data_IF_384271033414
#
_entry.id   IF_384271033414
#
_cell.length_a   1.000
_cell.length_b   1.000
_cell.length_c   1.000
_cell.angle_alpha   90.00
_cell.angle_beta   90.00
_cell.angle_gamma   90.00
#
_symmetry.space_group_name_H-M   'P 1'
#
loop_
_entity.id
_entity.type
_entity.pdbx_description
1 polymer ?
#
# COMPACT_ATOMS: atom_id res chain seq x y z
N UNK A 1 -3.01 -46.33 -48.41
CA UNK A 1 -4.39 -46.57 -46.77
C UNK A 1 -3.52 -45.79 -45.78
N UNK A 2 -3.99 -44.58 -45.42
CA UNK A 2 -4.43 -43.81 -44.64
C UNK A 2 -5.87 -44.35 -43.85
N UNK A 3 -5.26 -44.45 -42.38
CA UNK A 3 -5.84 -44.89 -41.01
C UNK A 3 -6.52 -43.71 -40.17
N UNK A 4 -7.52 -43.28 -40.70
CA UNK A 4 -8.09 -42.27 -40.15
C UNK A 4 -7.92 -43.14 -38.32
N UNK A 5 -7.09 -41.96 -37.48
CA UNK A 5 -7.34 -41.87 -35.81
C UNK A 5 -8.43 -41.47 -35.65
N UNK A 6 -9.68 -41.61 -35.44
CA UNK A 6 -10.85 -41.01 -34.58
C UNK A 6 -10.88 -41.02 -32.85
N UNK A 7 -11.17 -39.96 -32.59
CA UNK A 7 -10.75 -39.53 -31.16
C UNK A 7 -12.09 -40.66 -30.31
N UNK A 8 -12.31 -41.69 -30.91
CA UNK A 8 -13.51 -42.55 -30.20
C UNK A 8 -12.39 -43.96 -29.98
N UNK A 9 -11.43 -44.23 -30.93
CA UNK A 9 -10.90 -45.28 -30.68
C UNK A 9 -9.62 -44.80 -29.61
N UNK A 10 -8.95 -43.40 -29.38
CA UNK A 10 -8.42 -43.65 -28.01
C UNK A 10 -8.87 -43.73 -26.89
N UNK A 11 -10.35 -43.30 -26.59
CA UNK A 11 -10.59 -43.79 -25.48
C UNK A 11 -11.59 -45.31 -25.03
N UNK A 12 -11.42 -46.47 -26.09
CA UNK A 12 -11.50 -47.51 -25.94
C UNK A 12 -10.13 -48.44 -25.81
N UNK A 13 -8.91 -47.61 -25.79
CA UNK A 13 -7.80 -48.20 -25.13
C UNK A 13 -7.17 -47.97 -23.46
N UNK A 14 -7.87 -47.03 -23.30
CA UNK A 14 -7.11 -47.32 -22.04
C UNK A 14 -8.17 -48.07 -20.49
N UNK A 15 -9.08 -49.11 -21.12
CA UNK A 15 -10.14 -49.46 -20.21
C UNK A 15 -10.08 -51.33 -20.07
N UNK A 16 -8.14 -51.48 -19.99
CA UNK A 16 -8.06 -52.95 -19.01
C UNK A 16 -6.70 -52.43 -18.86
N UNK A 17 -6.79 -52.50 -17.14
CA UNK A 17 -5.07 -52.70 -16.52
C UNK A 17 -5.91 -52.44 -15.19
N UNK A 18 -5.89 -53.57 -14.76
CA UNK A 18 -5.68 -54.01 -12.90
C UNK A 18 -6.58 -52.89 -11.97
N UNK A 19 -7.29 -53.59 -11.13
CA UNK A 19 -7.68 -53.67 -10.17
C UNK A 19 -6.41 -54.01 -8.78
N UNK A 20 -5.94 -53.44 -8.23
CA UNK A 20 -5.28 -53.11 -7.23
C UNK A 20 -5.87 -52.19 -6.47
N UNK A 21 -6.41 -52.45 -5.16
CA UNK A 21 -6.58 -51.98 -4.34
C UNK A 21 -5.46 -51.14 -3.28
N UNK A 22 -5.48 -49.57 -4.19
CA UNK A 22 -4.18 -48.43 -3.13
C UNK A 22 -5.57 -47.71 -2.37
N UNK A 23 -4.86 -47.66 -1.16
CA UNK A 23 -5.52 -46.78 -0.08
C UNK A 23 -5.27 -45.31 -0.44
N UNK A 24 -6.13 -44.61 -0.90
CA UNK A 24 -5.89 -43.33 -0.67
C UNK A 24 -4.54 -42.33 0.08
N UNK A 25 -3.86 -42.34 -0.51
CA UNK A 25 -2.74 -41.82 0.10
C UNK A 25 -2.91 -39.91 -0.37
N UNK A 26 -3.79 -39.41 1.28
CA UNK A 26 -4.24 -38.08 0.89
C UNK A 26 -2.48 -37.15 0.55
N UNK A 27 -2.55 -37.19 -0.59
CA UNK A 27 -1.46 -35.88 -1.16
C UNK A 27 -1.97 -35.09 -0.23
N UNK A 28 -0.96 -34.57 0.81
CA UNK A 28 -1.02 -33.38 1.31
C UNK A 28 -0.13 -32.29 0.56
N UNK A 29 -0.53 -31.29 -0.23
CA UNK A 29 -0.03 -30.49 -1.14
C UNK A 29 0.10 -30.15 0.19
N UNK A 30 1.58 -30.22 0.59
CA UNK A 30 2.53 -28.84 1.21
C UNK A 30 2.18 -27.79 0.33
N UNK A 31 2.04 -26.64 1.13
CA UNK A 31 2.20 -25.04 0.82
C UNK A 31 3.66 -24.68 0.65
N UNK A 32 3.82 -24.48 -0.28
CA UNK A 32 4.98 -23.87 -1.32
C UNK A 32 5.70 -23.25 0.31
N UNK A 33 6.96 -24.07 0.26
CA UNK A 33 7.57 -23.72 1.63
C UNK A 33 8.28 -21.79 1.12
N UNK A 34 8.01 -21.23 1.70
CA UNK A 34 8.54 -20.17 1.21
C UNK A 34 9.94 -19.62 0.88
N UNK A 35 10.82 -19.30 0.67
CA UNK A 35 12.14 -19.34 0.61
C UNK A 35 12.98 -18.75 1.52
N UNK A 36 13.41 -19.57 2.32
CA UNK A 36 13.71 -18.96 3.68
C UNK A 36 15.40 -18.89 3.76
N UNK A 37 15.56 -18.51 2.62
CA UNK A 37 17.18 -17.71 1.88
C UNK A 37 17.05 -16.61 1.25
N UNK A 38 17.19 -15.36 2.30
CA UNK A 38 17.23 -14.42 1.37
C UNK A 38 17.48 -13.42 2.59
N UNK A 39 17.83 -11.98 2.27
CA UNK A 39 18.43 -10.85 2.96
C UNK A 39 17.14 -10.63 3.43
N UNK A 40 16.85 -9.63 4.41
CA UNK A 40 15.45 -8.95 5.17
C UNK A 40 15.47 -7.86 4.25
N UNK A 41 14.22 -7.84 4.15
CA UNK A 41 13.67 -6.77 2.89
C UNK A 41 13.73 -5.34 3.65
N UNK A 42 14.57 -4.56 3.16
CA UNK A 42 14.37 -3.23 3.25
C UNK A 42 12.66 -2.63 2.83
N UNK A 43 12.18 -2.97 2.06
CA UNK A 43 11.11 -2.51 1.64
C UNK A 43 9.99 -3.23 2.61
N UNK A 44 9.10 -2.20 3.18
CA UNK A 44 8.09 -3.00 4.31
C UNK A 44 6.73 -2.43 3.55
N UNK A 45 5.82 -3.82 3.45
CA UNK A 45 4.51 -3.00 2.60
C UNK A 45 3.53 -3.13 4.01
N UNK A 46 2.63 -2.31 3.17
CA UNK A 46 1.60 -1.60 4.32
C UNK A 46 0.18 -1.95 3.24
N UNK A 47 -0.89 -1.52 4.07
CA UNK A 47 -2.00 -1.06 3.82
C UNK A 47 -2.84 0.17 4.17
N UNK A 48 -2.95 0.81 3.19
CA UNK A 48 -3.83 2.13 3.05
C UNK A 48 -5.35 1.71 3.60
N UNK A 49 -5.95 1.96 4.48
CA UNK A 49 -7.51 1.82 5.06
C UNK A 49 -8.45 2.05 4.62
N UNK A 50 -8.17 3.03 3.27
CA UNK A 50 -9.24 3.57 2.70
C UNK A 50 -9.43 2.37 1.67
N UNK A 51 -8.89 1.47 1.53
CA UNK A 51 -9.28 0.03 1.10
C UNK A 51 -10.10 -0.25 1.18
N UNK A 52 -10.39 -0.77 2.75
CA UNK A 52 -11.38 -0.97 3.41
C UNK A 52 -12.46 -0.12 4.01
N UNK A 53 -13.02 0.86 2.92
CA UNK A 53 -13.78 2.17 3.13
C UNK A 53 -15.60 1.75 3.84
N UNK A 54 -15.53 0.13 3.23
CA UNK A 54 -16.86 -0.27 3.37
C UNK A 54 -16.80 -1.21 4.55
N UNK A 55 -15.74 -1.57 5.04
CA UNK A 55 -15.51 -2.56 6.37
C UNK A 55 -15.51 -1.85 8.07
N UNK A 56 -15.51 -2.41 8.93
CA UNK A 56 -15.47 -2.20 10.26
C UNK A 56 -13.73 -2.45 10.66
N UNK A 57 -13.62 -1.42 11.43
CA UNK A 57 -12.39 -1.68 12.01
C UNK A 57 -11.71 -3.28 12.06
N UNK A 58 -12.64 -3.76 13.07
CA UNK A 58 -12.87 -5.72 13.21
C UNK A 58 -12.83 -6.32 12.16
N UNK A 59 -13.02 -5.89 11.39
CA UNK A 59 -13.31 -6.55 10.01
C UNK A 59 -12.26 -6.34 9.17
N UNK A 60 -11.35 -5.32 9.05
CA UNK A 60 -10.02 -5.18 8.32
C UNK A 60 -8.89 -5.28 9.13
N UNK A 61 -8.96 -5.27 10.30
CA UNK A 61 -8.25 -6.12 11.36
C UNK A 61 -7.95 -7.86 10.65
N UNK A 62 -8.92 -8.57 11.05
CA UNK A 62 -9.12 -9.91 10.41
C UNK A 62 -8.89 -9.97 8.76
N UNK A 63 -8.62 -8.84 7.53
CA UNK A 63 -8.28 -9.45 6.57
C UNK A 63 -7.20 -8.88 6.66
N UNK A 64 -6.62 -8.02 7.34
CA UNK A 64 -4.76 -7.32 6.99
C UNK A 64 -4.11 -8.96 7.71
N UNK A 65 -4.94 -9.83 9.22
CA UNK A 65 -4.13 -10.68 9.51
C UNK A 65 -3.54 -12.11 8.85
N UNK A 66 -5.18 -12.24 7.68
CA UNK A 66 -5.06 -13.01 6.39
C UNK A 66 -4.10 -12.69 5.36
N UNK A 67 -4.13 -11.77 5.36
CA UNK A 67 -2.95 -10.93 4.27
C UNK A 67 -1.36 -11.02 4.62
N UNK A 68 -1.00 -11.49 5.80
CA UNK A 68 0.38 -10.96 6.47
C UNK A 68 0.83 -9.86 6.37
N UNK A 69 -0.02 -9.06 6.27
CA UNK A 69 0.30 -7.21 6.57
C UNK A 69 -0.28 -6.58 8.07
N UNK A 70 0.87 -5.96 8.49
CA UNK A 70 1.07 -5.48 9.87
C UNK A 70 0.88 -4.07 9.85
N UNK A 71 1.20 -3.57 8.70
CA UNK A 71 1.65 -1.84 8.46
C UNK A 71 0.28 -1.21 8.09
N UNK A 72 0.03 -0.25 8.59
CA UNK A 72 -1.03 0.65 8.15
C UNK A 72 -1.03 1.86 8.08
N UNK A 73 -1.81 3.06 7.21
CA UNK A 73 -1.69 4.13 6.77
C UNK A 73 -3.38 4.16 7.57
N UNK A 74 -3.96 4.53 8.16
CA UNK A 74 -5.40 4.67 8.75
C UNK A 74 -5.90 6.33 8.47
N UNK A 75 -7.22 5.68 8.34
CA UNK A 75 -8.22 7.13 7.57
C UNK A 75 -8.90 7.19 8.82
N UNK A 76 -9.78 8.57 9.03
CA UNK A 76 -10.96 8.77 9.77
C UNK A 76 -12.21 8.54 8.75
N UNK A 77 -12.12 6.60 8.25
CA UNK A 77 -13.27 6.21 7.31
C UNK A 77 -13.89 5.11 8.42
N UNK A 78 -14.94 5.29 8.48
CA UNK A 78 -15.59 3.90 9.17
C UNK A 78 -15.24 4.56 11.11
N UNK A 79 -15.08 3.30 11.30
CA UNK A 79 -14.55 3.22 12.60
C UNK A 79 -12.83 2.91 12.53
N UNK A 80 -11.91 2.96 11.53
CA UNK A 80 -10.81 2.67 11.54
C UNK A 80 -9.83 3.86 12.35
N UNK A 81 -9.97 4.85 12.62
CA UNK A 81 -9.31 5.64 13.15
C UNK A 81 -10.55 7.12 13.46
N UNK A 82 -11.39 7.02 14.66
CA UNK A 82 -11.93 8.27 14.47
C UNK A 82 -10.98 9.29 15.07
N UNK A 83 -11.82 10.61 14.87
CA UNK A 83 -11.41 12.01 15.51
C UNK A 83 -11.72 12.38 17.36
N UNK A 84 -13.08 11.06 17.33
CA UNK A 84 -12.98 11.17 19.10
C UNK A 84 -12.11 11.01 19.59
N UNK A 85 -11.82 11.54 20.86
CA UNK A 85 -10.42 10.76 21.20
C UNK A 85 -10.81 9.73 22.54
N UNK A 86 -12.16 9.39 22.71
CA UNK A 86 -12.29 8.08 23.52
C UNK A 86 -12.22 6.91 22.40
N UNK A 87 -12.74 7.30 21.51
CA UNK A 87 -13.41 6.47 20.00
C UNK A 87 -11.76 6.14 19.76
N UNK A 88 -10.92 6.93 19.08
CA UNK A 88 -9.55 7.00 19.10
C UNK A 88 -8.50 6.25 19.88
N UNK A 89 -9.17 6.53 20.90
CA UNK A 89 -7.98 5.73 22.13
C UNK A 89 -8.22 3.98 22.27
N UNK A 90 -9.58 3.38 21.64
CA UNK A 90 -10.14 2.06 21.39
C UNK A 90 -9.46 1.53 20.13
N UNK A 91 -9.43 2.41 18.88
CA UNK A 91 -8.66 2.15 17.79
C UNK A 91 -7.36 1.92 18.04
N UNK A 92 -6.66 2.64 18.19
CA UNK A 92 -5.31 2.16 18.88
C UNK A 92 -5.24 1.16 19.41
N UNK A 93 -5.99 0.87 20.67
CA UNK A 93 -5.92 -0.47 21.51
C UNK A 93 -6.39 -1.75 20.73
N UNK A 94 -7.24 -1.79 19.81
CA UNK A 94 -7.47 -2.67 19.04
C UNK A 94 -6.46 -2.86 18.24
N UNK A 95 -5.55 -1.93 17.41
CA UNK A 95 -4.61 -2.46 16.23
C UNK A 95 -3.47 -2.55 17.27
N UNK A 96 -3.36 -2.06 18.31
CA UNK A 96 -2.02 -2.70 19.25
C UNK A 96 -1.79 -4.08 20.08
N UNK A 97 -3.55 -5.08 20.34
CA UNK A 97 -3.53 -5.94 20.13
C UNK A 97 -3.49 -7.11 19.42
N UNK A 98 -3.99 -7.01 18.19
CA UNK A 98 -3.42 -7.32 16.84
C UNK A 98 -2.28 -7.51 16.40
N UNK A 99 -1.35 -6.20 17.09
CA UNK A 99 -0.13 -6.52 16.45
C UNK A 99 -0.07 -5.48 14.85
N UNK A 100 -0.86 -4.74 14.82
CA UNK A 100 -0.77 -3.89 13.73
C UNK A 100 -0.13 -2.74 14.50
N UNK A 101 1.24 -2.55 13.37
CA UNK A 101 1.51 -1.18 13.50
C UNK A 101 1.16 0.30 12.68
N UNK A 102 0.29 1.35 13.51
CA UNK A 102 0.13 2.35 12.86
C UNK A 102 1.06 3.12 12.74
N UNK A 103 1.95 3.52 11.43
CA UNK A 103 2.82 4.40 10.91
C UNK A 103 2.66 5.65 10.67
N UNK A 104 1.15 5.73 9.79
CA UNK A 104 0.94 6.93 9.56
C UNK A 104 -0.36 7.40 9.99
N UNK A 105 -0.94 8.41 9.14
CA UNK A 105 -2.71 8.29 9.56
C UNK A 105 -2.54 9.89 8.22
N UNK A 106 -3.79 9.29 7.56
CA UNK A 106 -4.10 10.13 6.10
C UNK A 106 -5.19 9.13 4.86
N UNK A 107 -5.86 9.69 3.99
CA UNK A 107 -5.25 11.18 3.85
C UNK A 107 -5.70 12.09 4.97
N UNK A 108 -5.62 13.25 5.32
CA UNK A 108 -5.78 13.78 6.37
C UNK A 108 -5.98 15.64 5.38
N UNK A 109 -6.94 16.32 5.37
CA UNK A 109 -7.59 17.26 4.87
C UNK A 109 -7.25 18.60 5.93
N UNK A 110 -7.02 19.63 5.16
CA UNK A 110 -6.54 21.21 5.21
C UNK A 110 -7.20 22.02 5.06
N UNK A 111 -8.74 22.14 5.13
CA UNK A 111 -9.28 22.89 4.78
C UNK A 111 -9.67 24.25 5.08
N UNK A 112 -9.01 24.46 6.36
CA UNK A 112 -8.48 25.87 6.77
C UNK A 112 -7.10 26.04 7.03
N UNK A 113 -7.04 27.86 6.64
CA UNK A 113 -5.74 28.21 7.24
C UNK A 113 -5.44 28.68 8.55
N UNK A 114 -5.91 27.89 9.80
CA UNK A 114 -6.14 28.50 11.30
C UNK A 114 -5.41 27.22 12.07
N UNK A 115 -4.72 28.14 13.08
CA UNK A 115 -4.06 27.66 14.24
C UNK A 115 -4.57 26.63 14.66
N UNK A 116 -5.92 26.69 15.56
CA UNK A 116 -6.50 25.77 15.98
C UNK A 116 -7.02 24.60 15.13
N UNK A 117 -7.75 24.76 13.91
CA UNK A 117 -8.07 23.38 12.74
C UNK A 117 -6.46 22.76 12.87
N UNK A 118 -5.32 23.47 12.63
CA UNK A 118 -4.31 22.42 12.27
C UNK A 118 -3.77 21.78 13.76
N UNK A 119 -3.93 22.97 14.47
CA UNK A 119 -2.56 22.09 15.76
C UNK A 119 -4.24 20.68 16.09
N UNK A 120 -5.13 21.12 15.97
CA UNK A 120 -6.16 19.72 16.03
C UNK A 120 -5.81 18.48 15.59
N UNK A 121 -5.09 18.37 14.02
CA UNK A 121 -4.69 17.08 12.93
C UNK A 121 -3.49 16.69 14.02
N UNK A 122 -2.25 17.90 14.26
CA UNK A 122 -0.93 17.55 14.78
C UNK A 122 -1.87 16.63 16.16
N UNK A 123 -2.42 17.04 17.46
CA UNK A 123 -2.91 16.63 18.47
C UNK A 123 -3.33 14.69 17.90
N UNK A 124 -4.47 14.95 17.27
CA UNK A 124 -5.06 13.66 16.60
C UNK A 124 -3.79 12.59 16.22
N UNK A 125 -2.82 12.76 15.35
CA UNK A 125 -1.67 11.81 15.29
C UNK A 125 -0.90 11.87 16.18
N UNK A 126 -0.71 12.57 17.11
CA UNK A 126 -0.14 12.62 18.23
C UNK A 126 -0.65 11.38 19.18
N UNK A 127 -1.72 11.98 19.50
CA UNK A 127 -2.39 10.50 20.32
C UNK A 127 -2.42 9.37 19.87
N UNK A 128 -2.33 9.03 18.51
CA UNK A 128 -2.01 8.13 17.46
C UNK A 128 -0.65 7.72 17.94
N UNK A 129 0.00 8.27 17.81
CA UNK A 129 1.67 7.68 18.00
C UNK A 129 2.49 7.90 16.67
N UNK A 130 1.57 8.28 15.49
CA UNK A 130 1.85 8.29 14.40
C UNK A 130 3.07 9.26 14.05
N UNK A 131 4.16 9.34 13.35
CA UNK A 131 5.11 10.34 13.06
C UNK A 131 4.93 10.97 11.54
N UNK A 132 4.20 10.55 10.94
CA UNK A 132 3.75 10.70 9.52
C UNK A 132 2.14 10.62 9.01
N UNK A 133 2.07 12.20 9.04
CA UNK A 133 0.71 12.78 8.34
C UNK A 133 0.81 12.77 6.52
N UNK A 134 0.20 11.91 6.21
CA UNK A 134 -0.73 12.01 4.86
C UNK A 134 -1.45 12.98 4.53
N UNK A 135 -0.69 14.19 4.52
CA UNK A 135 -1.73 15.51 3.90
C UNK A 135 -2.25 15.31 2.42
N UNK A 136 -3.52 15.52 2.40
CA UNK A 136 -4.56 15.51 0.98
C UNK A 136 -4.53 16.89 0.21
N UNK A 137 -4.66 17.85 1.25
CA UNK A 137 -4.77 19.12 0.52
C UNK A 137 -4.53 20.56 1.35
N UNK A 138 -2.99 20.64 1.81
CA UNK A 138 -2.70 21.63 2.65
C UNK A 138 -2.17 22.79 1.07
N UNK A 139 -2.40 23.75 1.20
CA UNK A 139 -2.52 24.88 -0.43
C UNK A 139 -0.93 25.41 0.33
N UNK A 140 -0.46 25.73 -0.92
CA UNK A 140 0.97 26.84 -0.71
C UNK A 140 0.94 28.21 0.56
N UNK A 141 -0.12 28.50 0.30
CA UNK A 141 -0.24 29.54 1.37
C UNK A 141 -0.47 29.02 2.79
N UNK A 142 -1.32 27.98 2.98
CA UNK A 142 -0.71 27.62 4.59
C UNK A 142 0.53 26.33 5.02
N UNK A 143 1.06 26.41 3.77
CA UNK A 143 2.39 25.63 4.51
C UNK A 143 3.22 26.42 5.41
N UNK A 144 3.45 27.36 5.14
CA UNK A 144 4.00 27.95 6.31
C UNK A 144 3.62 27.79 7.48
N UNK A 145 2.34 27.62 8.19
CA UNK A 145 1.57 27.67 9.23
C UNK A 145 1.56 26.13 9.86
N UNK A 146 1.40 25.31 8.68
CA UNK A 146 1.89 23.62 8.91
C UNK A 146 3.00 23.54 9.13
N UNK A 147 4.57 24.10 8.86
CA UNK A 147 5.52 23.94 8.82
C UNK A 147 5.75 24.46 10.70
N UNK A 148 5.61 25.12 11.05
CA UNK A 148 5.39 25.51 12.37
C UNK A 148 4.79 24.48 13.66
N UNK A 149 3.51 23.90 13.04
CA UNK A 149 3.34 22.84 13.57
C UNK A 149 4.00 21.68 13.33
N UNK A 150 4.52 20.82 12.26
CA UNK A 150 5.96 19.87 12.39
C UNK A 150 6.88 20.49 13.35
N UNK A 151 7.39 21.65 12.82
CA UNK A 151 8.18 21.94 14.18
C UNK A 151 7.93 21.51 15.64
N UNK A 152 6.95 21.90 15.86
CA UNK A 152 6.26 22.39 17.65
C UNK A 152 5.78 20.64 18.26
N UNK A 153 5.45 19.86 16.66
CA UNK A 153 5.13 18.30 17.42
C UNK A 153 6.11 17.33 16.82
N UNK A 154 7.39 17.31 16.23
CA UNK A 154 8.14 16.62 15.64
C UNK A 154 7.13 15.60 14.62
N UNK A 155 6.26 16.29 13.89
CA UNK A 155 5.58 15.44 13.30
C UNK A 155 5.57 15.43 11.86
N UNK A 156 5.88 14.07 10.78
CA UNK A 156 6.69 14.52 9.51
C UNK A 156 4.65 14.98 8.53
N UNK A 157 4.99 15.81 7.44
CA UNK A 157 4.13 15.85 6.56
C UNK A 157 4.53 15.35 5.31
N UNK A 158 3.46 14.16 4.41
CA UNK A 158 3.75 13.72 3.34
C UNK A 158 2.56 14.44 2.61
N UNK A 159 2.91 15.29 1.60
CA UNK A 159 1.78 16.09 0.84
C UNK A 159 1.55 14.24 -0.44
N UNK A 160 0.15 14.16 -0.25
CA UNK A 160 -0.31 13.52 -1.23
C UNK A 160 -0.39 14.13 -2.63
N UNK A 161 0.08 13.15 -3.63
CA UNK A 161 -0.74 13.63 -5.06
C UNK A 161 -1.26 13.27 -5.61
N UNK A 162 -2.59 13.83 -6.00
CA UNK A 162 -3.91 13.42 -6.54
C UNK A 162 -3.84 13.26 -8.11
N UNK A 163 -2.94 13.34 -9.16
CA UNK A 163 -2.73 13.07 -10.49
C UNK A 163 -3.68 14.48 -11.24
N UNK A 164 -3.70 14.35 -12.41
CA UNK A 164 -3.95 15.15 -13.43
C UNK A 164 -5.31 16.04 -13.04
N UNK A 165 -6.58 15.50 -11.92
CA UNK A 165 -7.71 16.41 -11.78
C UNK A 165 -6.99 17.17 -10.75
N UNK A 166 -6.45 16.94 -9.98
CA UNK A 166 -5.91 18.26 -9.00
C UNK A 166 -5.36 19.61 -9.54
N UNK A 167 -5.66 20.47 -8.65
CA UNK A 167 -5.14 21.75 -8.99
C UNK A 167 -3.93 22.10 -8.47
N UNK A 168 -3.73 21.53 -7.33
CA UNK A 168 -2.76 22.07 -6.42
C UNK A 168 -1.41 20.99 -6.52
N UNK A 169 -1.98 19.60 -6.30
CA UNK A 169 -0.98 18.43 -5.94
C UNK A 169 -1.06 17.60 -6.98
N UNK A 170 -0.94 17.58 -8.55
CA UNK A 170 -0.57 16.63 -9.25
C UNK A 170 0.20 15.77 -9.30
N UNK A 171 1.40 16.27 -9.14
CA UNK A 171 2.71 14.89 -8.99
C UNK A 171 3.61 15.34 -7.69
N UNK A 172 4.28 14.55 -7.79
CA UNK A 172 5.05 14.66 -6.31
C UNK A 172 6.28 15.63 -6.68
N UNK A 173 6.28 15.92 -7.80
CA UNK A 173 7.64 16.93 -8.68
C UNK A 173 7.08 18.54 -8.04
N UNK A 174 5.62 18.66 -8.14
CA UNK A 174 4.77 19.89 -8.36
C UNK A 174 5.02 20.40 -6.19
N UNK A 175 4.66 19.13 -5.50
CA UNK A 175 4.94 19.02 -3.91
C UNK A 175 6.66 19.38 -3.59
N UNK A 176 7.55 18.89 -4.40
CA UNK A 176 9.36 19.02 -4.48
C UNK A 176 9.34 20.87 -4.69
N UNK A 177 9.31 21.48 -5.66
CA UNK A 177 9.26 22.78 -5.73
C UNK A 177 8.46 23.46 -5.27
N UNK A 178 8.03 23.28 -4.37
CA UNK A 178 7.69 24.28 -2.97
C UNK A 178 8.05 23.81 -2.02
N UNK A 179 8.42 23.04 -1.50
CA UNK A 179 8.34 22.12 -0.02
C UNK A 179 10.07 21.84 0.08
N UNK A 180 10.98 21.76 -1.28
CA UNK A 180 12.44 22.12 -1.17
C UNK A 180 13.64 22.58 -0.10
N UNK A 181 12.88 23.59 0.02
CA UNK A 181 13.30 24.52 1.01
C UNK A 181 12.84 25.32 1.85
N UNK A 182 11.94 24.34 2.37
CA UNK A 182 11.18 24.19 3.45
C UNK A 182 11.62 23.31 4.75
N UNK A 183 11.11 22.98 5.82
CA UNK A 183 11.69 22.25 7.12
C UNK A 183 12.05 20.66 6.22
N UNK A 184 12.42 20.27 6.37
CA UNK A 184 12.89 18.62 6.18
C UNK A 184 12.24 17.62 6.44
N UNK A 185 11.13 17.97 7.35
CA UNK A 185 10.00 17.14 7.67
C UNK A 185 8.84 17.08 6.81
N UNK A 186 8.87 18.14 5.79
CA UNK A 186 7.70 18.45 4.68
C UNK A 186 8.27 17.58 3.64
N UNK A 187 7.67 16.68 3.16
CA UNK A 187 7.84 15.96 1.74
C UNK A 187 6.60 15.68 0.86
N UNK A 188 6.46 14.27 0.72
CA UNK A 188 5.51 13.55 -0.22
C UNK A 188 5.26 12.27 0.05
N UNK A 189 4.26 12.36 -0.14
CA UNK A 189 3.67 10.21 -0.06
C UNK A 189 3.25 10.77 -1.99
N UNK A 190 3.88 9.68 -2.61
CA UNK A 190 3.87 9.15 -3.38
C UNK A 190 2.76 8.44 -4.12
N UNK A 191 1.65 8.87 -4.47
CA UNK A 191 0.84 7.67 -5.37
C UNK A 191 1.32 7.39 -6.31
N UNK A 192 2.09 6.39 -6.88
CA UNK A 192 2.23 5.86 -8.18
C UNK A 192 1.17 5.99 -9.34
N UNK A 193 0.20 5.48 -8.94
CA UNK A 193 -0.76 5.73 -9.83
C UNK A 193 -0.78 6.90 -10.52
N UNK A 194 -1.54 7.84 -9.51
CA UNK A 194 -1.53 9.24 -9.49
C UNK A 194 -0.91 9.78 -10.48
N UNK A 195 0.48 9.55 -10.01
CA UNK A 195 1.84 9.90 -11.13
C UNK A 195 1.82 9.37 -12.43
N UNK A 196 1.77 8.63 -12.35
CA UNK A 196 1.89 7.90 -13.49
C UNK A 196 0.84 9.03 -14.56
N UNK A 197 -0.40 8.95 -14.24
CA UNK A 197 -1.38 9.46 -14.98
C UNK A 197 -0.80 10.65 -15.43
N UNK A 198 -0.29 11.42 -14.82
CA UNK A 198 0.22 13.03 -14.99
C UNK A 198 1.55 13.10 -16.46
N UNK A 199 1.73 11.40 -16.90
CA UNK A 199 2.88 11.22 -17.55
C UNK A 199 4.33 11.11 -16.83
N UNK A 200 4.30 11.65 -15.33
CA UNK A 200 5.53 11.56 -14.43
C UNK A 200 6.09 10.01 -14.93
N UNK A 201 7.16 9.87 -14.70
CA UNK A 201 7.82 8.66 -14.59
C UNK A 201 8.11 8.54 -12.86
N UNK A 202 7.25 7.71 -12.61
CA UNK A 202 7.20 7.46 -10.95
C UNK A 202 8.65 6.74 -10.71
N UNK A 203 9.75 6.28 -11.22
CA UNK A 203 11.02 5.99 -11.08
C UNK A 203 11.97 7.02 -10.85
N UNK A 204 11.79 7.91 -11.63
CA UNK A 204 12.68 9.17 -11.73
C UNK A 204 12.21 10.22 -10.80
N UNK A 205 10.32 10.16 -10.10
CA UNK A 205 9.84 10.88 -9.40
C UNK A 205 10.01 10.15 -8.20
N UNK A 206 10.61 9.02 -7.79
CA UNK A 206 11.19 8.44 -6.19
C UNK A 206 12.73 9.38 -5.94
N UNK A 207 13.52 9.46 -7.43
CA UNK A 207 14.67 9.43 -7.07
C UNK A 207 15.10 11.18 -6.47
N UNK A 208 14.00 11.76 -7.74
CA UNK A 208 14.02 13.47 -7.20
C UNK A 208 13.54 13.91 -5.63
N UNK A 209 12.82 12.80 -5.33
CA UNK A 209 12.01 13.59 -3.96
C UNK A 209 13.07 12.95 -2.79
N UNK A 210 13.60 11.75 -3.61
CA UNK A 210 14.66 11.29 -2.16
C UNK A 210 14.20 11.62 -0.93
N UNK A 211 15.25 12.02 -0.11
CA UNK A 211 14.93 12.25 1.41
C UNK A 211 13.59 12.53 1.69
N UNK A 212 12.99 13.03 1.02
CA UNK A 212 11.80 13.75 1.16
C UNK A 212 10.73 12.91 1.18
N UNK A 213 10.70 11.75 0.43
CA UNK A 213 9.62 10.71 0.74
C UNK A 213 9.28 10.02 1.66
N UNK A 214 8.40 10.47 2.22
CA UNK A 214 8.12 9.80 3.75
C UNK A 214 6.90 8.88 4.02
N UNK A 215 5.90 8.42 2.86
CA UNK A 215 5.26 7.69 2.60
C UNK A 215 4.95 7.46 1.01
N UNK A 216 4.29 6.63 0.61
CA UNK A 216 3.88 5.77 -0.77
C UNK A 216 2.76 4.65 -0.66
N UNK A 217 1.80 5.31 -1.59
CA UNK A 217 0.91 4.52 -2.10
C UNK A 217 1.08 3.58 -3.51
N UNK A 218 0.81 2.22 -3.05
CA UNK A 218 0.71 1.71 -4.36
C UNK A 218 -0.37 1.13 -5.23
N UNK A 219 -0.20 1.54 -6.18
CA UNK A 219 -1.39 0.92 -7.23
C UNK A 219 -0.53 0.70 -8.60
N UNK A 220 -1.86 -0.24 -9.19
CA UNK A 220 -1.62 -0.41 -10.71
C UNK A 220 -1.98 -0.41 -11.44
N UNK A 221 -2.16 -0.10 -12.68
CA UNK A 221 -3.27 0.21 -13.66
C UNK A 221 -3.12 -0.33 -14.76
N UNK A 222 -4.11 -0.82 -15.59
CA UNK A 222 -4.17 -1.39 -16.69
C UNK A 222 -3.81 -0.36 -17.90
N UNK A 223 -4.35 0.55 -17.75
CA UNK A 223 -3.78 2.19 -18.48
C UNK A 223 -3.01 3.35 -17.75
N UNK A 224 -1.86 3.37 -17.55
CA UNK A 224 -1.45 4.57 -17.25
C UNK A 224 -2.17 5.52 -17.32
N UNK A 225 -2.83 6.20 -18.12
CA UNK A 225 -3.19 7.52 -18.40
C UNK A 225 -4.82 7.65 -18.09
N UNK A 226 -5.15 6.61 -17.84
CA UNK A 226 -6.97 6.15 -17.28
C UNK A 226 -7.24 6.30 -15.78
N UNK A 227 -7.91 7.07 -15.66
CA UNK A 227 -8.47 6.74 -13.86
C UNK A 227 -8.79 5.54 -13.42
N UNK A 228 -9.79 4.85 -13.98
CA UNK A 228 -10.28 4.44 -13.72
C UNK A 228 -9.99 2.82 -14.13
N UNK A 229 -8.85 2.62 -14.58
CA UNK A 229 -8.00 1.56 -15.06
C UNK A 229 -7.14 0.83 -13.83
N UNK A 230 -7.49 1.19 -12.38
CA UNK A 230 -6.96 0.58 -11.61
C UNK A 230 -6.83 -1.39 -11.72
N UNK A 231 -6.05 -2.20 -11.65
CA UNK A 231 -6.33 -3.45 -11.41
C UNK A 231 -5.46 -3.64 -9.96
N UNK A 232 -5.32 -4.93 -9.97
CA UNK A 232 -4.51 -5.89 -8.86
C UNK A 232 -2.89 -5.83 -9.21
N UNK A 233 -1.87 -5.23 -8.41
CA UNK A 233 -0.56 -4.85 -8.36
C UNK A 233 -0.41 -6.17 -9.45
N UNK A 234 0.11 -6.26 -10.66
CA UNK A 234 1.12 -7.21 -11.14
C UNK A 234 0.42 -7.30 -12.18
N UNK A 235 -0.68 -7.21 -12.44
CA UNK A 235 -2.13 -7.30 -13.68
C UNK A 235 -2.10 -6.22 -14.49
N UNK A 236 -1.32 -4.74 -14.19
CA UNK A 236 -1.25 -3.66 -14.99
C UNK A 236 0.04 -3.40 -15.33
N UNK A 237 0.40 -2.06 -15.58
CA UNK A 237 1.84 -1.71 -15.76
C UNK A 237 2.69 -1.27 -15.46
N UNK A 238 2.54 -1.10 -14.08
CA UNK A 238 2.90 -0.59 -13.17
C UNK A 238 4.81 -0.87 -12.77
N UNK A 239 5.69 -0.12 -13.17
CA UNK A 239 7.14 -0.86 -13.17
C UNK A 239 7.52 -1.26 -11.68
N UNK A 240 6.73 -1.97 -11.05
CA UNK A 240 6.94 -2.36 -9.35
C UNK A 240 8.49 -2.42 -9.09
N UNK A 241 9.03 -3.54 -9.67
CA UNK A 241 10.21 -4.06 -9.98
C UNK A 241 11.46 -2.56 -9.75
N UNK A 242 11.29 -1.92 -10.37
CA UNK A 242 11.93 -0.98 -10.59
C UNK A 242 11.96 0.18 -9.88
N UNK A 243 10.35 0.31 -9.39
CA UNK A 243 10.14 1.07 -8.09
C UNK A 243 10.74 0.86 -6.60
N UNK A 244 10.59 -0.85 -6.95
CA UNK A 244 11.16 -0.87 -5.57
C UNK A 244 12.85 -0.92 -5.61
N UNK A 245 13.66 -1.15 -6.47
CA UNK A 245 15.00 -0.35 -6.81
C UNK A 245 15.26 0.77 -6.14
N UNK A 246 14.43 1.45 -7.08
CA UNK A 246 14.55 3.15 -6.60
C UNK A 246 14.60 3.46 -5.19
N UNK A 247 13.48 2.93 -4.68
CA UNK A 247 13.52 3.02 -3.15
C UNK A 247 14.64 2.54 -2.51
N UNK A 248 15.07 1.08 -2.79
CA UNK A 248 16.48 0.78 -1.86
C UNK A 248 17.40 1.09 -2.00
N UNK A 249 17.65 1.76 -3.84
CA UNK A 249 18.33 3.02 -3.77
C UNK A 249 18.91 4.07 -3.09
N UNK A 250 17.40 5.23 -2.91
CA UNK A 250 17.39 6.10 -2.16
C UNK A 250 17.16 5.50 -0.54
N UNK A 251 17.36 4.54 -0.04
CA UNK A 251 17.74 3.86 1.62
C UNK A 251 16.33 4.35 2.18
N UNK A 252 15.09 4.28 0.96
CA UNK A 252 13.56 4.42 1.99
C UNK A 252 13.08 3.77 3.16
N UNK A 253 13.06 4.71 4.11
CA UNK A 253 12.78 3.47 5.86
C UNK A 253 11.06 3.46 5.80
N UNK A 254 10.26 4.22 4.72
CA UNK A 254 9.24 4.20 4.74
C UNK A 254 8.14 3.03 4.67
N UNK A 255 7.22 3.15 4.42
CA UNK A 255 6.12 1.70 4.48
C UNK A 255 5.59 1.76 2.28
N UNK A 256 5.45 0.86 1.90
CA UNK A 256 5.06 1.22 0.63
C UNK A 256 3.51 0.37 1.03
N UNK A 257 2.49 1.37 0.94
CA UNK A 257 1.06 0.98 1.42
C UNK A 257 0.68 0.94 0.42
N UNK A 258 -0.53 0.07 -0.13
CA UNK A 258 -1.04 -0.79 -0.96
C UNK A 258 -2.46 0.20 -0.56
N UNK A 259 -3.09 0.90 -1.96
CA UNK A 259 -4.31 1.25 -1.79
C UNK A 259 -4.95 1.10 -3.01
N UNK A 260 -6.08 0.04 -2.60
CA UNK A 260 -6.76 -0.49 -3.28
C UNK A 260 -8.16 -0.17 -3.43
N UNK A 261 -8.69 0.82 -4.58
CA UNK A 261 -9.86 1.72 -4.63
C UNK A 261 -11.21 1.09 -5.49
N UNK A 262 -10.87 -0.05 -6.12
CA UNK A 262 -12.03 -0.95 -6.44
C UNK A 262 -12.73 -2.15 -5.92
N UNK A 263 -13.48 -2.21 -6.22
CA UNK A 263 -14.22 -3.83 -5.39
C UNK A 263 -14.15 -3.28 -4.15
N UNK A 264 -14.58 -2.18 -3.30
CA UNK A 264 -14.57 -1.62 -2.49
C UNK A 264 -15.49 -2.90 -1.45
N UNK A 265 -16.70 -3.56 -1.79
CA UNK A 265 -16.86 -4.54 -0.84
C UNK A 265 -17.00 -5.79 -0.75
N UNK A 266 -15.74 -6.36 -1.67
CA UNK A 266 -14.64 -7.58 -1.92
C UNK A 266 -13.71 -7.52 -2.29
N UNK A 267 -12.56 -6.48 -1.48
CA UNK A 267 -11.26 -6.15 -1.77
C UNK A 267 -10.27 -7.29 -1.74
N UNK A 268 -10.47 -8.59 -0.97
CA UNK A 268 -9.50 -9.08 -0.95
C UNK A 268 -9.07 -10.03 -2.02
N UNK A 269 -9.50 -10.53 -3.16
CA UNK A 269 -9.11 -11.12 -3.83
C UNK A 269 -7.97 -10.60 -4.86
N UNK A 270 -8.51 -8.98 -4.96
CA UNK A 270 -7.00 -8.16 -5.83
C UNK A 270 -6.19 -7.66 -4.85
N UNK A 271 -6.53 -7.80 -3.27
CA UNK A 271 -5.23 -7.75 -2.45
C UNK A 271 -4.55 -9.31 -1.86
N UNK A 272 -4.75 -9.74 -2.17
CA UNK A 272 -4.11 -11.27 -2.19
C UNK A 272 -3.43 -11.31 -3.31
N UNK A 273 -3.71 -11.22 -4.49
CA UNK A 273 -2.91 -11.52 -5.48
C UNK A 273 -1.76 -10.16 -5.47
N UNK A 274 -2.11 -8.98 -5.80
CA UNK A 274 -1.26 -7.69 -5.18
C UNK A 274 -0.12 -8.13 -4.49
N UNK A 275 -0.48 -8.66 -3.23
CA UNK A 275 0.65 -8.76 -2.05
C UNK A 275 1.98 -10.05 -2.53
N UNK A 276 0.66 -11.49 -2.92
CA UNK A 276 1.65 -11.90 -3.55
C UNK A 276 2.72 -11.46 -4.75
N UNK A 277 1.94 -10.56 -5.86
CA UNK A 277 3.26 -10.17 -6.53
C UNK A 277 4.28 -9.66 -6.14
N UNK A 278 4.01 -8.51 -5.19
CA UNK A 278 4.88 -7.82 -4.73
C UNK A 278 6.11 -8.37 -3.94
N UNK A 279 5.25 -9.53 -2.99
CA UNK A 279 6.90 -10.37 -2.67
C UNK A 279 7.39 -11.24 -2.99
N UNK A 280 7.05 -11.47 -4.45
CA UNK A 280 7.32 -12.53 -5.58
C UNK A 280 8.43 -11.48 -6.19
N UNK A 281 7.93 -10.14 -6.21
CA UNK A 281 9.32 -9.24 -6.82
C UNK A 281 10.46 -8.73 -5.51
N UNK A 282 9.97 -8.78 -4.57
CA UNK A 282 11.34 -8.78 -3.64
C UNK A 282 12.06 -10.05 -3.59
N UNK A 283 10.88 -11.01 -4.32
CA UNK A 283 11.92 -12.64 -3.33
C UNK A 283 12.96 -12.59 -4.97
N UNK A 284 12.32 -12.59 -6.19
CA UNK A 284 13.09 -12.11 -7.34
C UNK A 284 14.72 -11.35 -7.07
N UNK A 285 14.12 -10.49 -6.13
CA UNK A 285 15.28 -9.26 -6.10
C UNK A 285 16.59 -10.32 -4.87
N UNK A 286 16.30 -11.27 -4.44
CA UNK A 286 16.81 -11.90 -3.44
C UNK A 286 16.49 -11.24 -1.77
N UNK A 287 15.17 -10.98 -1.83
CA UNK A 287 15.05 -10.50 -0.47
C UNK A 287 14.04 -11.35 0.10
N UNK A 288 13.93 -11.50 1.60
CA UNK A 288 12.12 -11.93 2.15
C UNK A 288 11.81 -10.92 2.79
N UNK A 289 10.60 -11.00 3.10
CA UNK A 289 9.56 -10.46 4.07
C UNK A 289 9.45 -11.44 4.94
N UNK A 290 10.22 -10.99 6.41
CA UNK A 290 9.90 -12.39 7.64
C UNK A 290 8.35 -12.18 7.43
N UNK A 291 7.88 -13.71 7.65
CA UNK A 291 6.68 -14.40 8.45
C UNK A 291 6.45 -13.49 9.63
N UNK A 292 4.94 -13.10 10.03
CA UNK A 292 4.62 -13.37 10.96
C UNK A 292 5.03 -14.44 11.70
N UNK A 293 5.83 -13.99 13.25
CA UNK A 293 6.22 -15.17 13.80
C UNK A 293 4.53 -15.83 14.68
N UNK A 294 3.91 -17.13 13.90
CA UNK A 294 2.92 -17.24 14.21
C UNK A 294 3.08 -17.94 15.97
#
# INVERSE_FOLDING_TARGET
>A
MKRDLSRRNFLRAGAMVGAAMSTPAMLSAAAPATPTTGKPSPIKLGLASYTFRNFSRAQMIGCMKQLDVLGLNAKDVKDHLPTDPAQEKQAIADYTAADIKLHAAGAIYFPKDEDDDIRAKFEYCKRAGVSVIVAGDPTPASLPRVEKFVKEYDIRIAIHNHGPEDKLWRSPLDILKLVKNMDPRIGCCIDVGHTARTGTDVVEAIHEVGPRLFNMHMKDLADLSVKESQVAVGDGKMPVRAIFEALITNKYEGFVDLEYEIHADDPMPGLTSSFAYMRGVLASMGYVIPALSR
#
